data_IF_712880048888
#
_entry.id   IF_712880048888
#
_cell.length_a   1.000
_cell.length_b   1.000
_cell.length_c   1.000
_cell.angle_alpha   90.00
_cell.angle_beta   90.00
_cell.angle_gamma   90.00
#
_symmetry.space_group_name_H-M   'P 1'
#
loop_
_entity.id
_entity.type
_entity.pdbx_description
1 polymer ?
#
# COMPACT_ATOMS: atom_id res chain seq x y z
N UNK A 1 18.57 -0.20 10.12
CA UNK A 1 17.45 0.59 9.02
C UNK A 1 18.01 -0.01 7.63
N UNK A 2 17.47 -0.83 6.82
CA UNK A 2 18.06 -1.26 6.18
C UNK A 2 18.19 -0.38 4.74
N UNK A 3 19.66 -0.38 4.41
CA UNK A 3 20.22 0.45 3.24
C UNK A 3 19.89 0.55 1.74
N UNK A 4 18.46 -0.08 1.40
CA UNK A 4 18.02 -0.84 0.15
C UNK A 4 16.85 0.11 -0.28
N UNK A 5 15.99 0.95 0.22
CA UNK A 5 15.20 1.69 -0.53
C UNK A 5 15.94 2.96 -1.00
N UNK A 6 17.40 3.14 -0.63
CA UNK A 6 17.67 4.53 -1.41
C UNK A 6 17.87 4.41 -2.79
N UNK A 7 18.73 3.19 -2.92
CA UNK A 7 19.34 2.91 -4.22
C UNK A 7 17.85 2.18 -5.11
N UNK A 8 16.68 1.85 -4.58
CA UNK A 8 15.44 1.94 -5.40
C UNK A 8 15.12 2.98 -6.14
N UNK A 9 15.13 3.80 -4.71
CA UNK A 9 14.09 5.29 -5.27
C UNK A 9 15.31 6.10 -5.87
N UNK A 10 16.63 6.36 -5.80
CA UNK A 10 17.78 6.38 -6.83
C UNK A 10 17.45 6.06 -7.91
N UNK A 11 17.26 4.95 -8.27
CA UNK A 11 17.35 4.25 -9.80
C UNK A 11 15.89 4.67 -10.54
N UNK A 12 14.94 4.61 -10.08
CA UNK A 12 13.58 4.78 -10.54
C UNK A 12 13.50 5.90 -10.76
N UNK A 13 14.37 7.52 -9.73
CA UNK A 13 14.72 8.74 -9.94
C UNK A 13 15.46 9.06 -11.55
N UNK A 14 15.77 8.05 -11.66
CA UNK A 14 17.06 8.35 -12.96
C UNK A 14 18.12 9.14 -12.19
N UNK A 15 18.69 9.09 -11.12
CA UNK A 15 19.47 9.60 -10.46
C UNK A 15 21.23 8.34 -10.57
N UNK A 16 20.52 7.24 -10.85
CA UNK A 16 21.37 6.15 -10.39
C UNK A 16 21.20 5.35 -11.63
N UNK A 17 21.72 4.50 -12.86
CA UNK A 17 21.55 3.58 -13.28
C UNK A 17 22.27 2.26 -13.03
N UNK A 18 20.63 1.30 -13.30
CA UNK A 18 20.53 0.07 -12.60
C UNK A 18 22.01 -1.04 -13.34
N UNK A 19 22.39 -1.49 -12.07
CA UNK A 19 23.67 -2.46 -13.13
C UNK A 19 23.02 -3.94 -12.82
N UNK A 20 23.11 -4.86 -13.81
CA UNK A 20 23.08 -5.84 -13.34
C UNK A 20 24.25 -6.65 -13.78
N UNK A 21 25.01 -7.61 -13.24
CA UNK A 21 26.14 -8.20 -13.95
C UNK A 21 26.00 -9.66 -15.11
N UNK A 22 24.70 -10.26 -15.12
CA UNK A 22 23.93 -10.78 -16.46
C UNK A 22 22.28 -10.76 -16.40
N UNK A 23 22.08 -11.08 -17.39
CA UNK A 23 20.73 -11.40 -18.15
C UNK A 23 20.08 -11.92 -16.91
N UNK A 24 20.17 -13.00 -16.45
CA UNK A 24 19.73 -13.88 -15.52
C UNK A 24 19.35 -13.16 -14.11
N UNK A 25 20.39 -12.18 -13.38
CA UNK A 25 19.96 -11.25 -12.37
C UNK A 25 18.93 -10.07 -13.07
N UNK A 26 19.07 -9.63 -14.38
CA UNK A 26 18.01 -8.75 -14.65
C UNK A 26 16.63 -8.98 -15.03
N UNK A 27 16.47 -11.11 -15.63
CA UNK A 27 15.50 -11.25 -15.64
C UNK A 27 14.41 -11.49 -14.23
N UNK A 28 15.34 -11.74 -12.62
CA UNK A 28 15.05 -11.79 -11.38
C UNK A 28 14.29 -10.36 -10.51
N UNK A 29 15.53 -9.09 -11.06
CA UNK A 29 15.57 -8.28 -10.23
C UNK A 29 15.37 -6.77 -11.43
N UNK A 30 14.68 -7.13 -12.79
CA UNK A 30 14.51 -5.91 -13.59
C UNK A 30 13.41 -5.26 -13.03
N UNK A 31 12.15 -5.67 -12.69
CA UNK A 31 10.95 -5.05 -12.30
C UNK A 31 11.42 -4.07 -11.01
N UNK A 32 12.58 -4.46 -10.12
CA UNK A 32 12.88 -3.83 -8.65
C UNK A 32 13.84 -3.33 -9.36
N UNK A 33 14.82 -2.78 -10.40
CA UNK A 33 16.05 -2.05 -10.47
C UNK A 33 17.11 -2.60 -10.19
N UNK A 34 17.35 -4.03 -9.86
CA UNK A 34 18.14 -4.68 -9.99
C UNK A 34 18.57 -4.70 -7.98
N UNK A 35 17.46 -3.91 -7.30
CA UNK A 35 17.51 -4.31 -5.88
C UNK A 35 16.55 -5.23 -5.27
N UNK A 36 16.34 -6.58 -4.87
CA UNK A 36 15.75 -7.46 -4.58
C UNK A 36 14.84 -6.71 -3.41
N UNK A 37 13.75 -6.77 -3.47
CA UNK A 37 12.93 -5.77 -2.62
C UNK A 37 11.57 -7.20 -1.73
N UNK A 38 11.40 -8.25 -2.99
CA UNK A 38 10.50 -9.62 -2.20
C UNK A 38 10.79 -10.83 -1.79
N UNK A 39 10.44 -11.55 -1.12
CA UNK A 39 11.11 -12.92 -0.07
C UNK A 39 11.47 -13.53 -1.75
N UNK A 40 10.16 -13.68 -2.97
CA UNK A 40 10.03 -14.56 -4.19
C UNK A 40 10.80 -14.57 -4.73
N UNK A 41 11.60 -13.20 -5.04
CA UNK A 41 12.79 -12.82 -6.01
C UNK A 41 14.47 -13.22 -5.29
N UNK A 42 14.39 -13.21 -3.69
CA UNK A 42 15.90 -13.16 -3.41
C UNK A 42 15.83 -14.94 -3.29
N UNK A 43 14.86 -15.63 -2.94
CA UNK A 43 14.59 -17.60 -3.17
C UNK A 43 14.77 -17.67 -4.56
N UNK A 44 13.94 -16.78 -6.08
CA UNK A 44 15.03 -17.08 -7.57
C UNK A 44 16.10 -16.91 -7.59
N UNK A 45 16.78 -15.66 -6.91
CA UNK A 45 18.19 -15.31 -7.18
C UNK A 45 19.23 -16.79 -6.59
N UNK A 46 18.68 -17.63 -5.30
CA UNK A 46 19.50 -18.57 -5.56
C UNK A 46 19.62 -19.52 -6.14
N UNK A 47 18.13 -19.70 -7.08
CA UNK A 47 17.81 -20.97 -7.70
C UNK A 47 18.80 -20.76 -8.75
N UNK A 48 18.77 -19.48 -9.31
CA UNK A 48 18.90 -19.34 -10.53
C UNK A 48 20.73 -19.37 -11.04
N UNK A 49 21.60 -18.02 -9.46
CA UNK A 49 22.73 -17.53 -9.19
C UNK A 49 23.40 -19.01 -8.53
N UNK A 50 22.64 -19.28 -7.68
CA UNK A 50 23.80 -20.29 -7.19
C UNK A 50 23.25 -22.20 -7.31
N UNK A 51 22.02 -21.77 -8.20
CA UNK A 51 22.06 -23.56 -8.39
C UNK A 51 21.46 -24.23 -7.38
N UNK A 52 20.46 -23.63 -6.68
CA UNK A 52 19.78 -24.17 -5.59
C UNK A 52 18.11 -25.38 -6.08
N UNK A 53 17.77 -25.57 -5.59
CA UNK A 53 16.55 -26.37 -6.27
C UNK A 53 15.64 -25.90 -5.53
N UNK A 54 14.02 -25.56 -5.65
CA UNK A 54 12.99 -24.91 -5.15
C UNK A 54 12.94 -25.35 -3.71
N UNK A 55 12.98 -26.72 -3.39
CA UNK A 55 13.06 -27.18 -2.32
C UNK A 55 14.22 -26.33 -1.57
N UNK A 56 15.06 -26.41 -1.70
CA UNK A 56 16.59 -25.93 -0.94
C UNK A 56 16.60 -24.88 -0.97
N UNK A 57 15.87 -24.13 -1.15
CA UNK A 57 15.53 -22.29 -1.42
C UNK A 57 14.21 -22.19 -0.66
N UNK A 58 13.39 -22.92 -0.19
CA UNK A 58 12.02 -22.92 0.29
C UNK A 58 12.62 -23.55 2.03
N UNK A 59 13.79 -24.32 2.51
CA UNK A 59 14.34 -24.57 3.12
C UNK A 59 15.35 -23.38 3.76
N UNK A 60 15.93 -22.70 2.91
CA UNK A 60 16.71 -21.62 2.82
C UNK A 60 15.93 -20.34 3.67
N UNK A 61 14.45 -20.37 2.77
CA UNK A 61 13.67 -19.24 3.60
C UNK A 61 13.14 -19.73 4.86
N UNK A 62 12.89 -20.86 5.63
CA UNK A 62 12.42 -21.01 6.62
C UNK A 62 13.70 -21.11 7.71
N UNK A 63 14.50 -21.10 7.56
CA UNK A 63 16.13 -21.13 8.04
C UNK A 63 16.18 -19.48 8.55
N UNK A 64 15.83 -18.44 7.71
CA UNK A 64 16.02 -16.93 7.63
C UNK A 64 15.21 -17.03 8.62
N UNK A 65 13.73 -17.69 8.73
CA UNK A 65 13.14 -16.98 10.01
C UNK A 65 13.68 -17.04 11.53
N UNK A 66 14.67 -18.41 11.58
CA UNK A 66 15.27 -18.88 12.54
C UNK A 66 16.89 -18.02 12.46
N UNK A 67 17.10 -17.30 12.16
CA UNK A 67 18.02 -16.36 11.68
C UNK A 67 19.09 -16.12 12.99
N UNK A 68 18.55 -15.50 14.05
CA UNK A 68 19.04 -15.51 15.27
C UNK A 68 19.26 -16.38 16.49
N UNK A 69 18.69 -17.79 16.28
CA UNK A 69 18.80 -19.21 16.82
C UNK A 69 19.51 -19.45 16.58
N UNK A 70 19.92 -20.27 14.79
CA UNK A 70 20.53 -21.40 14.45
C UNK A 70 21.59 -20.53 13.62
N UNK A 71 22.82 -19.87 14.00
CA UNK A 71 24.04 -19.55 13.11
C UNK A 71 24.72 -20.79 12.36
N UNK A 72 24.89 -22.01 12.59
CA UNK A 72 25.81 -22.70 11.92
C UNK A 72 24.43 -23.28 10.86
N UNK A 73 23.48 -23.63 10.76
CA UNK A 73 22.66 -23.56 9.51
C UNK A 73 22.65 -22.63 8.46
N UNK A 74 22.93 -21.52 8.92
CA UNK A 74 22.76 -20.72 8.14
C UNK A 74 24.70 -20.11 7.63
N UNK A 75 25.71 -20.63 8.33
CA UNK A 75 26.86 -20.33 7.57
C UNK A 75 26.84 -21.33 6.29
N UNK A 76 26.26 -23.02 6.56
CA UNK A 76 26.10 -23.66 5.68
C UNK A 76 25.58 -23.25 4.39
N UNK A 77 24.73 -22.46 4.56
CA UNK A 77 23.87 -21.59 3.33
C UNK A 77 24.63 -20.80 2.48
N UNK A 78 25.28 -20.32 3.51
CA UNK A 78 26.32 -18.66 3.01
C UNK A 78 27.29 -19.30 2.19
N UNK A 79 28.21 -20.75 2.60
CA UNK A 79 29.26 -21.69 1.76
C UNK A 79 28.48 -22.12 0.68
N UNK A 80 27.38 -22.46 0.80
CA UNK A 80 26.81 -23.10 -0.81
C UNK A 80 26.43 -22.06 -1.78
N UNK A 81 25.63 -21.11 -1.32
CA UNK A 81 25.57 -19.71 -2.13
C UNK A 81 26.93 -19.43 -2.94
N UNK A 82 27.82 -18.86 -1.99
CA UNK A 82 29.19 -18.07 -2.30
C UNK A 82 29.92 -20.11 -3.66
N UNK A 83 29.82 -21.01 -3.47
CA UNK A 83 30.40 -21.67 -3.96
C UNK A 83 29.40 -21.77 -5.37
N UNK A 84 27.96 -21.98 -4.85
CA UNK A 84 27.42 -21.71 -6.10
C UNK A 84 27.55 -20.74 -7.05
N UNK A 85 27.77 -19.74 -6.65
CA UNK A 85 27.72 -18.35 -7.64
C UNK A 85 29.21 -17.82 -8.32
N UNK A 86 29.85 -18.92 -7.53
CA UNK A 86 31.39 -19.13 -8.37
C UNK A 86 31.61 -20.04 -9.20
N UNK A 87 30.87 -20.95 -8.87
CA UNK A 87 31.09 -22.11 -9.89
C UNK A 87 29.95 -21.41 -11.39
N UNK A 88 29.54 -20.49 -11.33
CA UNK A 88 28.88 -20.11 -12.48
C UNK A 88 29.47 -18.37 -12.66
N UNK A 89 30.26 -18.02 -12.32
CA UNK A 89 31.24 -17.55 -12.87
C UNK A 89 31.15 -16.18 -12.08
N UNK A 90 30.52 -15.59 -11.04
CA UNK A 90 29.76 -14.44 -10.08
C UNK A 90 31.51 -14.13 -9.36
N UNK A 91 31.77 -13.09 -9.09
CA UNK A 91 32.66 -12.97 -7.81
C UNK A 91 32.07 -12.74 -6.64
N UNK A 92 33.05 -13.19 -5.79
CA UNK A 92 32.77 -13.68 -3.83
C UNK A 92 32.07 -12.24 -3.60
N UNK A 93 32.48 -11.39 -4.00
CA UNK A 93 32.04 -9.96 -3.36
C UNK A 93 30.41 -9.77 -3.88
N UNK A 94 30.07 -9.99 -5.36
CA UNK A 94 28.85 -10.41 -5.56
C UNK A 94 27.57 -11.25 -4.56
N UNK A 95 28.53 -12.25 -4.36
CA UNK A 95 27.89 -13.62 -3.43
C UNK A 95 27.41 -13.46 -2.71
N UNK A 96 28.52 -11.96 -1.30
CA UNK A 96 28.70 -11.73 -0.44
C UNK A 96 27.02 -10.79 -0.21
N UNK A 97 27.21 -9.88 -1.65
CA UNK A 97 26.13 -8.69 -1.10
C UNK A 97 25.07 -9.44 -1.24
N UNK A 98 24.58 -10.47 -2.27
CA UNK A 98 23.55 -11.28 -2.66
C UNK A 98 23.27 -12.14 -1.32
N UNK A 99 24.03 -12.72 0.04
CA UNK A 99 23.74 -13.28 0.93
C UNK A 99 23.51 -12.26 2.24
N UNK A 100 24.21 -11.25 2.07
CA UNK A 100 23.86 -9.83 3.14
C UNK A 100 21.99 -9.58 2.62
N UNK A 101 22.23 -8.97 1.61
CA UNK A 101 20.80 -8.99 1.09
C UNK A 101 19.90 -10.07 1.65
N UNK A 102 20.24 -11.27 1.08
CA UNK A 102 18.99 -12.13 1.90
C UNK A 102 19.35 -12.55 3.17
N UNK A 103 20.14 -11.90 4.38
CA UNK A 103 19.87 -12.19 5.46
C UNK A 103 18.96 -10.41 5.99
N UNK A 104 19.30 -10.14 5.01
CA UNK A 104 18.04 -8.58 5.60
C UNK A 104 16.85 -8.81 5.51
N UNK A 105 16.29 -10.01 4.64
CA UNK A 105 15.06 -10.27 3.95
C UNK A 105 14.29 -10.97 4.95
N UNK A 106 14.94 -11.46 5.61
CA UNK A 106 14.77 -12.30 7.09
C UNK A 106 13.99 -11.27 8.05
N UNK A 107 14.56 -9.71 8.09
CA UNK A 107 13.80 -8.77 8.88
C UNK A 107 13.06 -7.64 8.15
N UNK A 108 12.81 -8.22 6.74
CA UNK A 108 12.00 -7.25 6.35
C UNK A 108 11.21 -7.42 5.11
N UNK A 109 11.26 -8.97 4.62
CA UNK A 109 10.73 -9.40 3.53
C UNK A 109 9.51 -9.52 3.57
N UNK A 110 8.90 -8.70 2.07
CA UNK A 110 7.18 -8.69 2.12
C UNK A 110 7.14 -10.09 1.00
N UNK A 111 5.84 -10.36 1.37
CA UNK A 111 5.39 -11.56 -0.26
C UNK A 111 4.69 -10.72 -1.19
N UNK A 112 5.12 -10.87 -2.18
CA UNK A 112 5.06 -10.10 -3.83
C UNK A 112 3.71 -10.21 -4.32
N UNK A 113 2.91 -11.29 -3.79
CA UNK A 113 1.45 -11.57 -3.75
C UNK A 113 0.58 -10.80 -2.80
N UNK A 114 1.08 -10.71 -1.30
CA UNK A 114 0.30 -9.89 -0.62
C UNK A 114 0.62 -8.82 -1.24
N UNK A 115 2.06 -7.98 -1.30
CA UNK A 115 1.91 -6.59 -1.86
C UNK A 115 0.92 -5.77 -2.98
N UNK A 116 1.03 -7.18 -4.37
CA UNK A 116 0.05 -6.74 -5.02
C UNK A 116 -1.51 -6.88 -4.90
N UNK A 117 -1.82 -7.43 -4.45
CA UNK A 117 -3.31 -7.75 -3.63
C UNK A 117 -3.97 -6.33 -3.28
N UNK A 118 -2.64 -5.30 -2.10
CA UNK A 118 -3.11 -4.40 -1.46
C UNK A 118 -2.72 -3.21 -2.35
N UNK A 119 -1.88 -3.31 -2.99
CA UNK A 119 -1.19 -2.59 -3.95
C UNK A 119 -2.80 -2.22 -5.38
N UNK A 120 -3.38 -2.99 -5.58
CA UNK A 120 -4.59 -2.67 -6.26
C UNK A 120 -5.41 -2.09 -5.66
N UNK A 121 -6.22 -2.39 -3.98
CA UNK A 121 -7.04 -1.59 -3.45
C UNK A 121 -6.58 -0.11 -3.44
N UNK A 122 -5.29 0.24 -3.10
CA UNK A 122 -4.71 1.58 -2.86
C UNK A 122 -4.99 2.27 -4.47
N UNK A 123 -4.23 1.38 -5.37
CA UNK A 123 -4.73 1.96 -6.62
C UNK A 123 -6.03 2.12 -6.94
N UNK A 124 -6.98 1.49 -6.84
CA UNK A 124 -8.50 1.44 -7.36
C UNK A 124 -8.82 3.17 -6.27
N UNK A 125 -8.41 3.54 -4.72
CA UNK A 125 -8.92 4.07 -4.53
C UNK A 125 -8.44 5.64 -4.74
N UNK A 126 -6.78 5.23 -4.70
CA UNK A 126 -6.16 6.62 -5.19
C UNK A 126 -6.56 6.84 -6.62
N UNK A 127 -7.08 6.25 -7.31
CA UNK A 127 -8.08 6.29 -8.72
C UNK A 127 -8.82 7.09 -8.74
N UNK A 128 -9.86 7.07 -7.77
CA UNK A 128 -11.28 7.54 -7.34
C UNK A 128 -11.02 8.72 -7.30
N UNK A 129 -10.52 8.72 -5.78
CA UNK A 129 -9.85 10.10 -4.79
C UNK A 129 -9.45 11.10 -6.13
N UNK A 130 -8.81 10.85 -6.86
CA UNK A 130 -7.98 11.67 -8.30
C UNK A 130 -9.09 12.18 -8.65
N UNK A 131 -10.26 11.23 -8.90
CA UNK A 131 -11.71 11.26 -10.31
C UNK A 131 -12.62 12.10 -9.62
N UNK A 132 -12.64 11.50 -8.90
CA UNK A 132 -14.09 11.56 -7.70
C UNK A 132 -13.77 11.67 -6.69
N UNK A 133 -13.26 13.32 -6.05
CA UNK A 133 -12.72 13.43 -4.87
C UNK A 133 -13.90 13.63 -4.08
N UNK A 134 -14.45 14.33 -4.06
CA UNK A 134 -16.12 14.43 -3.24
C UNK A 134 -16.84 13.15 -3.38
N UNK A 135 -17.15 12.57 -4.40
CA UNK A 135 -17.78 10.91 -4.16
C UNK A 135 -17.05 10.00 -3.44
N UNK A 136 -15.36 9.85 -3.36
CA UNK A 136 -14.56 9.24 -2.77
C UNK A 136 -15.01 9.88 -1.13
N UNK A 137 -15.07 11.28 -0.98
CA UNK A 137 -15.03 11.69 0.47
C UNK A 137 -16.63 11.18 0.74
N UNK A 138 -17.48 11.68 0.11
CA UNK A 138 -18.88 11.27 0.83
C UNK A 138 -18.88 9.84 1.38
N UNK A 139 -18.43 8.54 0.25
CA UNK A 139 -18.38 7.31 0.61
C UNK A 139 -17.79 6.84 1.65
N UNK A 140 -16.63 7.35 2.30
CA UNK A 140 -15.78 7.51 2.62
C UNK A 140 -16.23 8.20 4.62
N UNK A 141 -17.31 9.53 4.60
CA UNK A 141 -17.78 9.63 5.81
C UNK A 141 -18.88 9.28 5.63
N UNK A 142 -19.74 8.35 4.83
CA UNK A 142 -21.01 7.43 4.93
C UNK A 142 -20.43 5.85 5.50
N UNK A 143 -19.17 5.63 5.23
CA UNK A 143 -18.42 4.55 6.18
C UNK A 143 -18.12 4.45 7.29
N UNK A 144 -17.71 5.66 8.21
CA UNK A 144 -17.47 5.80 8.93
C UNK A 144 -18.66 4.94 10.58
N UNK A 145 -17.75 4.44 11.52
CA UNK A 145 -16.59 4.70 12.17
C UNK A 145 -15.71 3.63 11.23
N UNK A 146 -14.78 4.25 10.56
CA UNK A 146 -13.33 3.29 10.67
C UNK A 146 -12.37 4.24 10.75
N UNK A 147 -11.41 3.30 11.24
CA UNK A 147 -10.00 3.65 12.44
C UNK A 147 -8.94 4.03 11.86
N UNK A 148 -9.19 4.58 10.62
CA UNK A 148 -7.78 5.02 9.85
C UNK A 148 -7.57 7.11 9.80
N UNK A 149 -9.29 7.65 9.81
CA UNK A 149 -9.12 8.72 9.58
C UNK A 149 -10.59 9.81 10.03
N UNK A 150 -10.45 10.39 11.20
CA UNK A 150 -11.59 11.28 11.69
C UNK A 150 -12.26 12.22 9.99
N UNK A 151 -13.92 12.12 10.20
CA UNK A 151 -14.34 12.94 9.78
C UNK A 151 -13.83 13.96 8.87
N UNK A 152 -13.19 15.44 10.25
CA UNK A 152 -11.85 16.14 9.86
C UNK A 152 -11.46 16.39 8.87
N UNK A 153 -10.70 14.73 9.33
CA UNK A 153 -9.35 14.85 8.16
C UNK A 153 -9.84 14.74 6.49
N UNK A 154 -11.22 14.10 6.55
CA UNK A 154 -11.58 13.72 5.41
C UNK A 154 -12.40 15.07 4.60
N UNK A 155 -12.99 15.64 5.56
CA UNK A 155 -13.39 16.94 4.61
C UNK A 155 -12.52 17.96 4.52
N UNK A 156 -11.11 18.22 5.00
CA UNK A 156 -10.42 18.66 5.00
C UNK A 156 -9.40 18.07 3.63
N UNK A 157 -9.66 17.24 3.92
CA UNK A 157 -8.56 16.44 2.54
C UNK A 157 -9.38 16.89 1.21
N UNK A 158 -10.76 16.67 0.96
CA UNK A 158 -12.22 17.04 -0.50
C UNK A 158 -11.70 18.40 -0.64
N UNK A 159 -11.64 19.19 0.18
CA UNK A 159 -12.07 20.78 0.16
C UNK A 159 -10.33 21.07 -0.30
N UNK A 160 -9.41 20.15 -0.06
CA UNK A 160 -7.91 20.66 -0.31
C UNK A 160 -8.38 20.20 -1.97
N UNK A 161 -9.02 19.19 -2.48
CA UNK A 161 -8.86 18.78 -4.10
C UNK A 161 -10.46 19.67 -4.73
N UNK A 162 -10.26 20.73 -3.98
CA UNK A 162 -11.60 21.80 -4.64
C UNK A 162 -12.96 21.20 -4.62
N UNK A 163 -13.28 20.26 -3.34
CA UNK A 163 -14.72 20.13 -3.34
C UNK A 163 -14.96 20.82 -2.11
N UNK A 164 -16.35 21.51 -2.88
CA UNK A 164 -16.97 22.21 -1.77
C UNK A 164 -17.87 21.65 -0.85
N UNK A 165 -18.15 21.74 0.12
CA UNK A 165 -18.62 20.83 1.80
C UNK A 165 -19.20 21.76 1.85
N UNK A 166 -20.81 21.41 1.51
CA UNK A 166 -21.86 22.16 2.55
C UNK A 166 -22.05 21.35 3.69
N UNK A 167 -22.05 22.40 4.95
CA UNK A 167 -22.54 21.72 6.43
C UNK A 167 -24.16 20.90 6.39
N UNK A 168 -24.10 20.48 7.30
CA UNK A 168 -25.45 19.97 7.55
C UNK A 168 -26.64 20.95 8.02
N UNK A 169 -27.49 20.75 7.21
CA UNK A 169 -28.81 21.73 7.33
C UNK A 169 -29.86 21.00 6.82
N UNK A 170 -31.07 21.68 8.05
CA UNK A 170 -31.92 20.58 8.09
C UNK A 170 -33.12 20.43 7.22
N UNK A 171 -32.87 21.76 6.06
CA UNK A 171 -33.78 21.67 4.75
C UNK A 171 -33.17 20.91 4.00
N UNK A 172 -31.64 20.34 4.17
CA UNK A 172 -31.37 20.13 2.70
C UNK A 172 -30.34 18.41 3.02
N UNK A 173 -30.19 18.30 4.08
CA UNK A 173 -28.98 16.98 4.17
C UNK A 173 -30.08 15.83 4.31
N UNK A 174 -29.49 14.84 4.16
CA UNK A 174 -29.83 13.51 4.71
C UNK A 174 -29.49 13.08 5.94
N UNK A 175 -29.87 11.71 6.04
CA UNK A 175 -28.65 10.98 6.89
C UNK A 175 -27.47 10.56 6.57
N UNK A 176 -27.67 10.06 5.10
CA UNK A 176 -26.17 10.18 4.30
C UNK A 176 -25.69 11.33 3.69
N UNK A 177 -24.26 11.49 4.00
CA UNK A 177 -23.86 12.92 3.20
C UNK A 177 -24.16 12.51 1.42
N UNK A 178 -24.68 13.50 1.01
CA UNK A 178 -24.81 13.56 -0.62
C UNK A 178 -23.94 14.04 -1.33
N UNK A 179 -23.96 13.89 -2.79
CA UNK A 179 -23.33 14.78 -3.70
C UNK A 179 -24.47 16.00 -4.27
N UNK A 180 -24.08 17.09 -4.25
CA UNK A 180 -24.80 17.78 -5.01
C UNK A 180 -24.20 18.99 -5.93
N UNK A 181 -24.87 19.39 -7.13
CA UNK A 181 -23.96 20.29 -8.07
C UNK A 181 -23.72 21.54 -7.54
N UNK A 182 -22.77 22.01 -7.09
CA UNK A 182 -22.37 23.19 -6.43
C UNK A 182 -22.46 24.57 -8.15
N UNK A 183 -22.24 25.48 -7.42
CA UNK A 183 -22.41 26.70 -8.44
C UNK A 183 -21.13 26.85 -9.27
N UNK A 184 -19.90 25.76 -8.35
CA UNK A 184 -18.52 26.23 -9.26
C UNK A 184 -17.73 24.76 -9.62
N UNK A 185 -18.95 23.51 -9.32
CA UNK A 185 -18.31 22.04 -9.79
C UNK A 185 -19.12 21.11 -8.09
N UNK A 186 -18.23 19.94 -8.00
CA UNK A 186 -18.51 18.90 -7.12
C UNK A 186 -18.67 19.43 -5.73
N UNK A 187 -19.94 19.00 -5.25
CA UNK A 187 -20.26 19.79 -3.50
C UNK A 187 -20.79 18.67 -2.80
N UNK A 188 -20.31 18.12 -1.97
CA UNK A 188 -20.51 17.12 -1.18
C UNK A 188 -21.30 17.96 0.21
N UNK A 189 -22.70 17.29 0.29
CA UNK A 189 -23.72 17.96 1.70
C UNK A 189 -22.86 17.33 2.74
N UNK A 190 -23.13 17.78 3.66
CA UNK A 190 -22.83 16.59 5.20
C UNK A 190 -24.04 16.34 5.76
N UNK A 191 -24.39 14.98 6.07
CA UNK A 191 -24.97 14.44 6.09
C UNK A 191 -25.33 14.32 7.85
N UNK A 192 -26.92 13.89 8.22
CA UNK A 192 -26.81 14.00 9.69
C UNK A 192 -26.07 12.77 10.66
N UNK A 193 -25.76 11.96 9.92
CA UNK A 193 -24.76 10.68 10.78
C UNK A 193 -23.26 11.53 11.23
N UNK A 194 -22.90 12.46 10.87
CA UNK A 194 -21.63 13.31 11.86
C UNK A 194 -22.37 13.87 12.37
N UNK A 195 -23.47 14.17 12.80
CA UNK A 195 -24.11 14.64 14.58
C UNK A 195 -23.88 13.34 15.79
N UNK A 196 -23.31 13.98 16.80
CA UNK A 196 -22.84 13.19 17.84
C UNK A 196 -24.23 13.28 18.38
N UNK A 197 -24.99 11.86 18.59
CA UNK A 197 -25.94 11.86 19.13
C UNK A 197 -27.26 11.64 18.49
N UNK A 198 -27.17 12.17 17.55
CA UNK A 198 -28.42 11.81 16.36
C UNK A 198 -28.74 10.74 16.23
N UNK A 199 -29.85 9.90 15.85
CA UNK A 199 -30.51 8.60 15.50
C UNK A 199 -30.81 9.04 14.15
N UNK A 200 -30.19 7.60 13.41
CA UNK A 200 -30.99 7.56 11.85
C UNK A 200 -32.33 7.52 11.71
N UNK A 201 -33.14 7.19 12.43
CA UNK A 201 -34.68 7.36 12.81
C UNK A 201 -35.04 8.92 12.78
N UNK A 202 -34.48 9.73 13.75
CA UNK A 202 -34.54 10.69 14.06
C UNK A 202 -34.39 11.52 12.79
N UNK A 203 -33.09 11.47 12.36
CA UNK A 203 -32.87 12.24 10.66
C UNK A 203 -33.84 12.00 9.38
N UNK A 204 -34.15 10.59 9.27
CA UNK A 204 -34.85 10.42 8.39
C UNK A 204 -36.45 10.98 8.63
N UNK A 205 -36.97 11.17 9.89
CA UNK A 205 -38.01 11.59 10.24
C UNK A 205 -38.25 13.00 9.98
N UNK A 206 -36.69 13.22 10.25
CA UNK A 206 -37.41 15.12 9.45
C UNK A 206 -36.90 14.99 8.08
N UNK A 207 -36.16 14.09 7.19
CA UNK A 207 -36.62 14.46 6.02
C UNK A 207 -37.46 14.24 5.20
N UNK A 208 -38.48 12.84 5.85
CA UNK A 208 -39.83 12.54 5.55
C UNK A 208 -40.76 13.87 5.99
N UNK A 209 -41.03 14.20 7.18
CA UNK A 209 -41.73 15.56 7.36
C UNK A 209 -41.41 16.81 6.35
N UNK A 210 -40.03 17.14 6.17
CA UNK A 210 -39.79 18.08 4.88
C UNK A 210 -40.47 17.54 3.66
N UNK A 211 -40.30 16.34 3.40
CA UNK A 211 -41.06 16.08 2.01
C UNK A 211 -42.47 15.78 2.26
N UNK A 212 -43.15 16.09 3.25
CA UNK A 212 -44.82 15.96 2.90
C UNK A 212 -45.22 17.62 3.40
N UNK A 213 -44.71 18.14 4.53
CA UNK A 213 -44.79 19.66 4.88
C UNK A 213 -44.55 20.28 4.67
N UNK A 214 -42.18 20.76 4.09
CA UNK A 214 -42.29 21.54 2.97
C UNK A 214 -41.03 21.69 4.46
N UNK A 215 -40.65 22.91 3.68
CA UNK A 215 -39.31 23.39 4.28
C UNK A 215 -39.72 24.28 5.57
N UNK A 216 -38.92 23.60 6.73
CA UNK A 216 -38.84 24.14 7.83
C UNK A 216 -38.49 25.55 7.90
N UNK A 217 -39.17 26.53 8.54
CA UNK A 217 -38.97 27.96 8.38
C UNK A 217 -38.61 28.47 10.12
N UNK A 218 -38.73 27.88 11.23
CA UNK A 218 -38.00 27.92 11.98
C UNK A 218 -38.15 26.84 13.60
N UNK A 219 -37.51 27.15 14.48
CA UNK A 219 -37.65 25.86 15.28
C UNK A 219 -38.93 26.04 16.00
#
# INVERSE_FOLDING_TARGET
QGNMVHPYLRRRAGLERAHYPDERVREVLGKTMGVPIFQEQAMRLVIVLAGFSPGEAEQLRRAMQAWKRNKWLIASFRDRIVVGMKAKGYTEEFADTCVSQIKGFSEYGFPESHAASFALLVYASAWIKCHYPGEFAAALLNSQPMGFYAPAQIIGDAKAHGVIVHPIDVNKSAWDCTMEEGAGGEAVRLGFRLIRGLHEEQAKLIATMRAEEGEFVSL
#
